data_IF_981861862710
#
_entry.id   IF_981861862710
#
_cell.length_a   1.000
_cell.length_b   1.000
_cell.length_c   1.000
_cell.angle_alpha   90.00
_cell.angle_beta   90.00
_cell.angle_gamma   90.00
#
_symmetry.space_group_name_H-M   'P 1'
#
loop_
_entity.id
_entity.type
_entity.pdbx_description
1 polymer ?
#
# COMPACT_ATOMS: atom_id res chain seq x y z
N UNK A 1 19.03 -57.34 -2.01
CA UNK A 1 17.92 -56.49 -2.62
C UNK A 1 17.51 -55.43 -1.68
N UNK A 2 17.81 -55.17 -0.70
CA UNK A 2 17.73 -54.09 0.38
C UNK A 2 17.58 -53.10 0.23
N UNK A 3 19.13 -52.83 -0.66
CA UNK A 3 19.39 -51.28 -0.06
C UNK A 3 19.38 -50.23 -1.54
N UNK A 4 18.34 -50.83 -2.24
CA UNK A 4 17.58 -49.53 -3.28
C UNK A 4 16.00 -49.35 -2.88
N UNK A 5 15.05 -50.56 -1.63
CA UNK A 5 14.46 -50.36 -0.96
C UNK A 5 14.49 -49.13 0.51
N UNK A 6 15.75 -49.36 1.04
CA UNK A 6 16.11 -48.37 1.56
C UNK A 6 16.18 -47.01 1.77
N UNK A 7 16.85 -46.68 0.29
CA UNK A 7 17.25 -45.33 -0.61
C UNK A 7 15.73 -44.58 -1.11
N UNK A 8 14.79 -45.61 -1.23
CA UNK A 8 13.33 -45.31 -1.78
C UNK A 8 12.45 -44.80 -0.74
N UNK A 9 12.61 -45.26 0.48
CA UNK A 9 12.00 -44.66 1.74
C UNK A 9 12.34 -44.00 2.46
N UNK A 10 13.95 -43.74 2.31
CA UNK A 10 14.52 -42.01 2.84
C UNK A 10 13.80 -40.87 1.86
N UNK A 11 14.32 -41.10 0.86
CA UNK A 11 13.61 -39.97 -0.31
C UNK A 11 12.10 -39.91 -0.21
N UNK A 12 11.45 -41.04 0.15
CA UNK A 12 10.17 -40.67 0.47
C UNK A 12 10.07 -40.03 1.78
N UNK A 13 10.60 -40.48 3.22
CA UNK A 13 10.28 -39.48 4.09
C UNK A 13 10.89 -37.66 4.09
N UNK A 14 11.86 -38.02 3.54
CA UNK A 14 12.52 -36.43 3.13
C UNK A 14 11.47 -35.43 2.08
N UNK A 15 10.81 -36.32 1.02
CA UNK A 15 9.78 -35.23 0.54
C UNK A 15 8.02 -35.04 1.38
N UNK A 16 8.02 -36.32 2.50
CA UNK A 16 7.09 -36.04 3.38
C UNK A 16 7.00 -34.50 4.18
N UNK A 17 8.41 -34.94 4.88
CA UNK A 17 9.28 -34.04 5.90
C UNK A 17 9.26 -32.23 5.07
N UNK A 18 9.66 -32.22 3.96
CA UNK A 18 9.64 -31.25 3.33
C UNK A 18 8.02 -30.18 3.08
N UNK A 19 7.50 -31.52 2.19
CA UNK A 19 5.87 -31.29 2.52
C UNK A 19 5.06 -30.54 3.60
N UNK A 20 5.24 -31.09 5.05
CA UNK A 20 4.98 -30.75 5.84
C UNK A 20 5.95 -29.56 6.55
N UNK A 21 6.62 -29.46 6.43
CA UNK A 21 7.31 -27.90 6.76
C UNK A 21 6.53 -26.89 5.61
N UNK A 22 6.79 -26.88 4.25
CA UNK A 22 6.11 -26.14 3.33
C UNK A 22 5.01 -25.83 3.93
N UNK A 23 3.83 -26.64 4.17
CA UNK A 23 2.45 -26.24 4.15
C UNK A 23 2.01 -25.50 5.51
N UNK A 24 3.51 -25.74 6.77
CA UNK A 24 3.32 -24.84 7.85
C UNK A 24 4.11 -23.64 7.53
N UNK A 25 4.80 -23.20 7.32
CA UNK A 25 5.26 -22.07 6.29
C UNK A 25 4.35 -21.33 5.84
N UNK A 26 3.47 -22.06 5.04
CA UNK A 26 2.56 -21.52 4.29
C UNK A 26 1.19 -21.25 5.00
N UNK A 27 1.02 -21.64 6.05
CA UNK A 27 0.03 -21.92 7.05
C UNK A 27 0.20 -20.14 8.17
N UNK A 28 2.09 -20.50 7.99
CA UNK A 28 1.96 -18.93 9.02
C UNK A 28 2.33 -17.84 7.65
N UNK A 29 2.05 -17.91 7.01
CA UNK A 29 2.20 -16.54 5.78
C UNK A 29 0.62 -16.71 5.89
N UNK A 30 0.02 -17.21 5.74
CA UNK A 30 -1.74 -17.27 5.37
C UNK A 30 -2.37 -16.41 7.04
N UNK A 31 -1.52 -16.82 8.13
CA UNK A 31 -2.12 -16.32 9.45
C UNK A 31 -1.33 -14.61 9.61
N UNK A 32 0.10 -14.87 9.53
CA UNK A 32 0.83 -13.97 9.62
C UNK A 32 1.19 -12.67 8.63
N UNK A 33 0.81 -13.26 7.40
CA UNK A 33 0.22 -11.57 6.59
C UNK A 33 -1.38 -11.69 6.70
N UNK A 34 -1.68 -10.27 7.60
CA UNK A 34 -2.99 -10.48 7.99
C UNK A 34 -4.36 -10.32 6.58
N UNK A 35 -4.40 -10.58 5.96
CA UNK A 35 -4.97 -11.35 4.64
C UNK A 35 -4.70 -9.95 3.89
N UNK A 36 -5.85 -10.52 2.82
CA UNK A 36 -5.61 -9.41 1.57
C UNK A 36 -6.68 -8.33 2.03
N UNK A 37 -6.58 -8.21 3.77
CA UNK A 37 -7.66 -6.89 4.46
C UNK A 37 -7.31 -6.67 5.49
N UNK A 38 -5.82 -6.96 5.84
CA UNK A 38 -4.87 -6.64 6.82
C UNK A 38 -5.07 -5.10 7.09
N UNK A 39 -4.91 -4.08 6.19
CA UNK A 39 -4.73 -2.76 6.14
C UNK A 39 -5.78 -2.01 5.62
N UNK A 40 -7.00 -2.93 5.42
CA UNK A 40 -8.39 -1.88 5.20
C UNK A 40 -9.07 -1.37 6.48
N UNK A 41 -8.80 0.36 5.97
CA UNK A 41 -9.51 0.94 7.03
C UNK A 41 -11.20 1.49 5.86
N UNK A 42 -12.18 1.32 6.66
CA UNK A 42 -13.61 1.53 6.44
C UNK A 42 -13.91 2.94 5.57
N UNK A 43 -14.06 3.32 4.66
CA UNK A 43 -13.95 4.52 4.04
C UNK A 43 -13.28 4.58 3.18
N UNK A 44 -11.96 4.39 3.13
CA UNK A 44 -11.00 5.10 2.82
C UNK A 44 -10.44 3.90 2.05
N UNK A 45 -9.77 4.29 0.49
CA UNK A 45 -9.05 4.10 -0.52
C UNK A 45 -7.56 4.17 -0.90
N UNK A 46 -6.70 3.71 -0.93
CA UNK A 46 -5.04 3.96 -0.92
C UNK A 46 -4.55 3.21 -1.48
N UNK A 47 -3.46 3.81 -2.16
CA UNK A 47 -2.33 3.32 -2.93
C UNK A 47 -0.83 3.82 -2.05
N UNK A 48 -0.20 3.33 -1.32
CA UNK A 48 1.12 3.29 -1.05
C UNK A 48 1.87 2.26 -2.16
N UNK A 49 3.15 3.59 -2.59
CA UNK A 49 4.35 2.95 -3.12
C UNK A 49 5.70 3.09 -2.01
N UNK A 50 6.40 2.15 -1.85
CA UNK A 50 7.58 2.11 -1.38
C UNK A 50 8.67 1.81 -2.00
N UNK A 51 9.66 3.01 -2.49
CA UNK A 51 10.35 2.79 -3.89
C UNK A 51 11.63 2.10 -3.47
N UNK A 52 12.00 2.46 -1.61
CA UNK A 52 13.27 1.77 -0.93
C UNK A 52 13.03 0.27 -1.13
N UNK A 53 12.16 -0.01 -1.28
CA UNK A 53 11.31 -1.74 -1.00
C UNK A 53 10.91 -2.51 -2.23
N UNK A 54 11.08 -1.70 -3.55
CA UNK A 54 10.14 -2.12 -4.36
C UNK A 54 8.80 -2.69 -4.33
N UNK A 55 8.13 -1.68 -3.00
CA UNK A 55 6.88 -2.70 -2.96
C UNK A 55 5.73 -1.91 -3.07
N UNK A 56 4.53 -1.84 -3.63
CA UNK A 56 3.55 -1.55 -3.26
C UNK A 56 2.26 -2.02 -2.81
N UNK A 57 1.42 -1.66 -2.06
CA UNK A 57 0.13 -1.90 -1.52
C UNK A 57 -0.96 -0.88 -1.77
N UNK A 58 -2.25 -1.93 -2.00
CA UNK A 58 -3.23 -0.87 -2.00
C UNK A 58 -4.65 -1.27 -1.58
N UNK A 59 -5.76 -0.50 -1.29
CA UNK A 59 -6.90 -1.08 -0.33
C UNK A 59 -7.23 -2.31 -1.66
N UNK A 60 -8.16 -2.95 -1.06
CA UNK A 60 -8.78 -4.16 -1.53
C UNK A 60 -9.40 -4.02 -3.14
N UNK A 61 -8.83 -4.70 -4.03
CA UNK A 61 -9.17 -5.03 -5.25
C UNK A 61 -10.78 -4.61 -5.40
N UNK A 62 -11.41 -5.47 -4.58
CA UNK A 62 -13.02 -5.53 -4.34
C UNK A 62 -13.81 -4.27 -4.02
N UNK A 63 -12.96 -3.71 -3.29
CA UNK A 63 -13.37 -1.97 -2.61
C UNK A 63 -13.10 -0.99 -3.56
N UNK A 64 -11.91 -1.41 -4.12
CA UNK A 64 -11.89 -0.23 -5.57
C UNK A 64 -13.16 -0.06 -6.21
N UNK A 65 -13.93 -1.04 -6.61
CA UNK A 65 -15.03 -0.98 -7.44
C UNK A 65 -16.01 0.03 -6.59
N UNK A 66 -15.54 0.41 -5.29
CA UNK A 66 -16.73 1.01 -4.54
C UNK A 66 -16.60 2.92 -4.53
N UNK A 67 -15.29 3.58 -5.40
CA UNK A 67 -15.32 4.37 -5.15
C UNK A 67 -16.22 5.45 -6.47
N UNK A 68 -17.24 6.28 -6.03
CA UNK A 68 -17.66 7.30 -7.28
C UNK A 68 -16.96 7.90 -8.21
N UNK A 69 -17.58 7.97 -9.18
CA UNK A 69 -17.03 8.48 -10.54
C UNK A 69 -16.07 9.66 -10.35
N UNK A 70 -16.89 10.57 -9.11
CA UNK A 70 -16.33 12.22 -9.14
C UNK A 70 -14.67 11.87 -8.29
N UNK A 71 -15.10 11.18 -7.10
CA UNK A 71 -14.21 10.51 -6.56
C UNK A 71 -12.19 10.11 -7.36
N UNK A 72 -13.10 9.14 -8.35
CA UNK A 72 -11.78 8.72 -9.54
C UNK A 72 -11.47 9.57 -10.44
N UNK A 73 -12.12 10.50 -10.50
CA UNK A 73 -11.56 11.29 -11.49
C UNK A 73 -10.77 12.43 -10.85
N UNK A 74 -11.22 13.31 -9.83
CA UNK A 74 -9.98 13.54 -8.86
C UNK A 74 -9.33 12.66 -7.97
N UNK A 75 -8.88 11.61 -8.33
CA UNK A 75 -7.88 11.17 -7.81
C UNK A 75 -6.80 10.80 -9.13
N UNK A 76 -8.03 10.87 -10.64
CA UNK A 76 -6.71 10.87 -11.66
C UNK A 76 -6.08 11.87 -12.09
N UNK A 77 -6.37 13.25 -11.35
CA UNK A 77 -6.09 14.68 -11.73
C UNK A 77 -4.48 14.64 -10.25
N UNK A 78 -5.08 14.19 -9.42
CA UNK A 78 -3.80 13.93 -8.42
C UNK A 78 -3.03 13.31 -8.51
N UNK A 79 -3.00 12.35 -9.47
CA UNK A 79 -1.93 11.96 -9.64
C UNK A 79 -0.79 12.50 -11.41
N UNK A 80 -1.79 12.87 -11.95
CA UNK A 80 -1.09 14.12 -12.69
C UNK A 80 -0.47 15.33 -12.45
N UNK A 81 -0.90 15.74 -11.35
CA UNK A 81 -0.37 16.70 -11.08
C UNK A 81 0.96 16.35 -10.09
N UNK A 82 1.01 15.34 -9.32
CA UNK A 82 1.74 14.28 -8.71
C UNK A 82 3.05 14.38 -10.06
N UNK A 83 2.79 13.64 -10.89
CA UNK A 83 3.98 13.83 -12.10
C UNK A 83 4.26 14.64 -12.98
N UNK A 84 3.35 15.70 -12.42
CA UNK A 84 3.89 16.60 -13.22
C UNK A 84 5.04 17.71 -12.26
N UNK A 85 4.81 17.52 -10.50
CA UNK A 85 5.70 18.36 -9.62
C UNK A 85 6.98 17.30 -9.75
N UNK A 86 6.77 16.28 -9.66
CA UNK A 86 8.18 15.18 -9.81
C UNK A 86 8.75 15.47 -11.31
N UNK A 87 8.39 15.76 -11.86
CA UNK A 87 8.64 16.34 -13.14
C UNK A 87 9.75 17.53 -13.44
N UNK A 88 9.21 18.76 -12.62
CA UNK A 88 9.66 20.22 -12.22
C UNK A 88 10.88 19.68 -11.33
N UNK A 89 10.71 18.99 -9.93
CA UNK A 89 11.88 18.90 -9.07
C UNK A 89 13.04 18.24 -9.89
N UNK A 90 12.88 17.14 -10.94
CA UNK A 90 13.52 16.43 -12.11
C UNK A 90 14.60 17.59 -12.71
N UNK A 91 13.91 18.80 -13.29
CA UNK A 91 14.79 19.80 -14.09
C UNK A 91 15.54 20.71 -12.80
N UNK A 92 15.20 20.75 -11.73
CA UNK A 92 16.03 21.80 -10.68
C UNK A 92 16.86 21.45 -10.77
N UNK A 93 17.30 20.11 -10.99
CA UNK A 93 18.69 19.42 -10.45
C UNK A 93 19.42 19.62 -8.74
N UNK A 94 18.30 19.91 -7.92
CA UNK A 94 18.56 20.20 -6.49
C UNK A 94 19.15 18.21 -6.10
N UNK A 95 18.69 17.83 -6.57
CA UNK A 95 18.58 16.14 -6.48
C UNK A 95 18.11 15.40 -4.84
N UNK A 96 17.45 16.68 -3.86
CA UNK A 96 16.81 16.72 -3.35
C UNK A 96 15.00 16.05 -3.12
N UNK A 97 14.87 14.88 -3.46
CA UNK A 97 13.20 14.41 -3.30
C UNK A 97 12.54 15.14 -2.14
N UNK A 98 11.88 16.81 -2.91
CA UNK A 98 11.16 17.43 -1.82
C UNK A 98 9.57 16.40 -1.02
N UNK A 99 9.71 16.78 0.19
CA UNK A 99 8.38 16.28 0.85
C UNK A 99 7.16 17.00 -0.20
N UNK A 100 6.41 16.56 -0.58
CA UNK A 100 5.28 17.06 -1.62
C UNK A 100 3.65 15.91 -1.09
N UNK A 101 3.16 17.48 -0.76
CA UNK A 101 1.68 17.29 -0.14
C UNK A 101 0.94 18.03 -1.46
N UNK A 102 -0.52 17.24 -1.68
CA UNK A 102 -1.29 17.79 -2.89
C UNK A 102 -2.61 16.99 -2.54
N UNK A 103 -3.36 18.16 -1.84
CA UNK A 103 -4.82 17.62 -1.51
C UNK A 103 -5.67 18.11 -2.22
N UNK A 104 -6.98 17.42 -2.83
CA UNK A 104 -7.85 18.03 -3.98
C UNK A 104 -9.42 17.65 -3.18
N UNK A 105 -10.61 18.66 -2.88
CA UNK A 105 -11.49 18.47 -2.89
C UNK A 105 -12.33 17.97 -4.14
N UNK A 106 -13.15 16.82 -4.36
CA UNK A 106 -13.76 16.29 -4.97
C UNK A 106 -14.78 16.81 -5.00
N UNK A 107 -16.54 17.02 -6.08
CA UNK A 107 -17.59 17.60 -6.76
C UNK A 107 -18.80 16.63 -5.37
N UNK A 108 -18.04 15.08 -5.07
CA UNK A 108 -18.47 14.21 -4.09
C UNK A 108 -18.55 14.69 -2.66
N UNK A 109 -17.27 16.16 -2.38
CA UNK A 109 -17.69 15.92 -1.16
C UNK A 109 -16.52 15.18 -0.83
N UNK A 110 -15.46 14.05 -1.53
CA UNK A 110 -14.70 13.27 -0.78
C UNK A 110 -12.96 14.04 -0.65
N UNK A 111 -12.44 13.73 -0.10
CA UNK A 111 -10.90 14.26 0.10
C UNK A 111 -9.76 13.58 -0.75
N UNK A 112 -9.26 13.86 -1.52
CA UNK A 112 -8.24 12.69 -2.38
C UNK A 112 -6.46 13.67 -2.30
N UNK A 113 -6.08 12.87 -1.23
CA UNK A 113 -4.70 13.18 -0.58
C UNK A 113 -3.47 12.19 -1.32
N UNK A 114 -2.76 12.70 -2.24
CA UNK A 114 -1.21 12.37 -2.48
C UNK A 114 -0.20 13.57 -1.35
N UNK A 115 0.96 12.09 -0.55
CA UNK A 115 1.64 12.79 0.45
C UNK A 115 2.73 11.93 -0.28
N UNK A 116 4.50 12.42 -0.84
CA UNK A 116 5.14 11.89 -1.39
C UNK A 116 6.58 12.47 -0.46
N UNK A 117 7.25 11.78 -0.07
CA UNK A 117 8.57 11.60 0.86
C UNK A 117 9.62 10.71 0.75
N UNK A 118 10.93 11.05 0.65
CA UNK A 118 11.91 10.17 0.29
C UNK A 118 11.53 8.83 -0.54
N UNK A 119 11.18 8.76 -1.84
CA UNK A 119 11.28 7.12 -2.44
C UNK A 119 10.11 6.58 -2.06
N UNK A 120 9.24 7.15 -1.69
CA UNK A 120 7.48 6.61 -0.81
C UNK A 120 6.93 7.81 -1.50
N UNK A 121 5.25 7.28 -1.51
CA UNK A 121 4.32 7.55 -2.10
C UNK A 121 2.73 7.05 -1.43
N UNK A 122 2.32 8.08 -0.82
CA UNK A 122 0.46 8.06 -0.59
C UNK A 122 -0.39 8.38 -1.35
N UNK A 123 -1.02 7.39 -1.73
CA UNK A 123 -2.28 8.32 -2.34
C UNK A 123 -3.46 8.20 -1.35
N UNK A 124 -4.61 8.74 -1.30
CA UNK A 124 -5.63 8.29 -0.33
C UNK A 124 -7.13 8.67 -0.85
N UNK A 125 -7.78 8.38 -0.81
CA UNK A 125 -9.47 8.78 -1.23
C UNK A 125 -10.28 8.97 -0.27
N UNK A 126 -10.70 9.76 0.49
CA UNK A 126 -11.59 9.75 1.61
C UNK A 126 -12.95 10.12 1.34
N UNK A 127 -13.78 9.37 0.64
CA UNK A 127 -15.71 9.24 0.65
C UNK A 127 -16.33 9.48 2.05
N UNK A 128 -15.79 9.46 2.82
CA UNK A 128 -16.79 9.36 3.71
C UNK A 128 -15.78 9.93 5.29
N UNK A 129 -14.66 10.62 4.88
CA UNK A 129 -13.70 12.20 5.57
C UNK A 129 -14.61 12.95 6.07
N UNK A 130 -14.31 13.53 7.22
CA UNK A 130 -15.50 15.02 7.38
C UNK A 130 -15.04 15.76 6.47
N UNK A 131 -15.98 17.08 6.50
CA UNK A 131 -16.00 18.15 5.79
C UNK A 131 -14.77 18.75 5.29
N UNK A 132 -13.77 19.17 6.73
CA UNK A 132 -12.87 20.01 6.39
C UNK A 132 -11.24 19.10 5.99
N UNK A 133 -9.99 20.11 5.27
CA UNK A 133 -9.33 19.24 5.08
C UNK A 133 -8.30 19.02 6.38
N UNK A 134 -8.60 19.60 7.51
CA UNK A 134 -7.59 19.37 8.73
C UNK A 134 -8.58 18.01 8.99
N UNK A 135 -9.55 17.77 9.11
CA UNK A 135 -10.14 15.93 9.16
C UNK A 135 -9.19 14.92 8.43
N UNK A 136 -8.95 15.25 7.41
CA UNK A 136 -8.59 14.72 6.00
C UNK A 136 -7.23 14.34 6.24
N UNK A 137 -6.03 15.31 6.61
CA UNK A 137 -4.84 15.49 7.05
C UNK A 137 -4.70 14.69 8.12
N UNK A 138 -5.44 14.54 9.02
CA UNK A 138 -5.49 13.81 10.79
C UNK A 138 -5.88 12.42 10.12
N UNK A 139 -6.38 12.35 9.14
CA UNK A 139 -7.21 10.83 8.64
C UNK A 139 -5.25 10.05 7.80
N UNK A 140 -4.86 10.72 7.65
CA UNK A 140 -3.75 10.27 6.49
C UNK A 140 -2.56 10.39 7.45
N UNK A 141 -2.63 11.13 8.16
CA UNK A 141 -1.55 11.14 9.61
C UNK A 141 -1.83 9.67 10.41
N UNK A 142 -2.83 9.43 10.60
CA UNK A 142 -3.05 8.16 11.24
C UNK A 142 -3.20 6.94 11.00
N UNK A 143 -3.32 6.61 9.85
CA UNK A 143 -2.77 5.76 8.49
C UNK A 143 -1.50 5.96 8.66
N UNK A 144 -0.23 6.95 7.98
CA UNK A 144 1.04 6.98 8.18
C UNK A 144 1.40 6.29 9.08
N UNK A 145 0.99 6.70 10.62
CA UNK A 145 1.84 6.20 11.83
C UNK A 145 1.37 4.63 12.40
N UNK A 146 -0.09 4.55 11.82
CA UNK A 146 -0.32 3.01 11.79
C UNK A 146 0.16 1.99 11.34
N UNK A 147 0.43 2.04 9.95
CA UNK A 147 0.93 1.46 8.62
C UNK A 147 2.05 2.16 7.77
N UNK A 148 2.52 3.01 8.29
CA UNK A 148 3.56 3.68 7.26
C UNK A 148 4.83 3.48 8.39
N UNK A 149 4.75 3.40 9.56
CA UNK A 149 5.66 3.85 10.49
C UNK A 149 6.14 5.54 10.83
N UNK A 150 5.13 6.24 9.88
CA UNK A 150 5.13 7.46 10.39
C UNK A 150 5.92 7.99 8.85
N UNK A 151 6.14 7.71 7.92
CA UNK A 151 7.05 7.96 7.00
C UNK A 151 6.29 9.09 6.46
N UNK A 152 5.03 9.28 6.49
CA UNK A 152 4.20 10.82 5.95
C UNK A 152 3.86 11.54 6.77
N UNK A 153 4.30 11.37 8.21
CA UNK A 153 3.69 12.18 9.37
C UNK A 153 4.83 13.55 9.01
N UNK A 154 3.88 14.56 8.96
CA UNK A 154 4.26 16.26 9.11
C UNK A 154 5.00 16.79 10.29
N UNK A 155 5.47 15.95 11.10
CA UNK A 155 6.32 16.03 12.57
C UNK A 155 7.60 15.59 12.40
#
# INVERSE_FOLDING_TARGET
MDGEQGISMVKQQVLENASVKISKVEEKLSKGWAGENAYHVSGYRYLLVDGDRSTSRASPSGKVTTLSKESLVAASKLREEVDLEKGRAKWDNTGLEKELEICIRAKNNAWVIARVTRGKELFMVLEKANETLLYASDAVEKFSNKYCNGAFSLE
#
